data_IF_498407576733
#
_entry.id   IF_498407576733
#
_cell.length_a   1.000
_cell.length_b   1.000
_cell.length_c   1.000
_cell.angle_alpha   90.00
_cell.angle_beta   90.00
_cell.angle_gamma   90.00
#
_symmetry.space_group_name_H-M   'P 1'
#
loop_
_entity.id
_entity.type
_entity.pdbx_description
1 polymer ?
#
# COMPACT_ATOMS: atom_id res chain seq x y z
N UNK A 1 0.30 -13.96 -34.26
CA UNK A 1 0.84 -12.91 -33.00
C UNK A 1 -0.33 -12.59 -32.17
N UNK A 2 0.23 -13.32 -30.48
CA UNK A 2 -0.28 -13.34 -29.50
C UNK A 2 -0.53 -11.90 -29.10
N UNK A 3 -1.81 -11.41 -28.51
CA UNK A 3 -2.41 -9.96 -28.40
C UNK A 3 -1.34 -9.57 -27.31
N UNK A 4 -0.54 -8.36 -27.57
CA UNK A 4 0.00 -7.80 -26.51
C UNK A 4 -0.98 -7.40 -25.67
N UNK A 5 -1.70 -8.10 -24.61
CA UNK A 5 -2.00 -7.39 -23.76
C UNK A 5 -1.33 -6.22 -22.73
N UNK A 6 -1.83 -4.93 -22.67
CA UNK A 6 -1.68 -3.73 -22.08
C UNK A 6 -2.00 -4.20 -20.39
N UNK A 7 -1.55 -3.63 -19.50
CA UNK A 7 -1.80 -4.01 -17.89
C UNK A 7 -3.09 -3.03 -17.65
N UNK A 8 -3.49 -2.58 -18.63
CA UNK A 8 -5.06 -1.66 -18.32
C UNK A 8 -6.05 -2.72 -18.94
N UNK A 9 -5.80 -3.69 -20.21
CA UNK A 9 -6.35 -4.36 -20.30
C UNK A 9 -6.49 -5.95 -19.76
N UNK A 10 -5.70 -6.34 -18.94
CA UNK A 10 -5.62 -7.46 -18.24
C UNK A 10 -6.37 -7.40 -16.85
N UNK A 11 -6.36 -6.17 -16.03
CA UNK A 11 -7.79 -5.75 -15.42
C UNK A 11 -9.22 -5.18 -15.57
N UNK A 12 -9.23 -4.55 -16.29
CA UNK A 12 -9.96 -3.40 -16.95
C UNK A 12 -9.56 -2.03 -16.07
N UNK A 13 -8.52 -2.07 -16.00
CA UNK A 13 -8.47 -0.38 -16.28
C UNK A 13 -7.87 -0.51 -14.74
N UNK A 14 -7.50 -1.31 -13.97
CA UNK A 14 -7.32 -1.30 -12.73
C UNK A 14 -5.61 -1.34 -12.58
N UNK A 15 -4.68 -0.85 -11.95
CA UNK A 15 -3.11 -1.15 -11.73
C UNK A 15 -2.97 -1.82 -10.94
N UNK A 16 -2.47 -3.41 -10.50
CA UNK A 16 -2.16 -3.58 -9.22
C UNK A 16 -1.08 -3.47 -8.37
N UNK A 17 -1.28 -2.81 -7.23
CA UNK A 17 0.22 -2.06 -6.69
C UNK A 17 -0.01 -3.10 -5.15
N UNK A 18 1.18 -3.82 -4.98
CA UNK A 18 1.41 -4.15 -3.82
C UNK A 18 1.44 -3.38 -2.44
N UNK A 19 0.81 -3.99 -1.33
CA UNK A 19 0.58 -2.81 -0.41
C UNK A 19 0.86 -3.60 0.94
N UNK A 20 2.07 -3.35 1.90
CA UNK A 20 1.58 -3.98 2.95
C UNK A 20 2.25 -2.83 3.74
N UNK A 21 1.80 -3.33 5.39
CA UNK A 21 1.84 -2.17 6.61
C UNK A 21 2.10 -2.74 7.71
N UNK A 22 3.22 -2.41 8.36
CA UNK A 22 3.35 -2.62 9.87
C UNK A 22 2.91 -1.63 10.51
N UNK A 23 1.79 -2.16 12.14
CA UNK A 23 1.24 -1.35 12.74
C UNK A 23 0.97 -1.63 13.98
N UNK A 24 1.01 -0.73 14.90
CA UNK A 24 0.91 -0.89 15.87
C UNK A 24 -0.23 -1.81 17.22
N UNK A 25 -0.81 -2.77 15.93
CA UNK A 25 -2.36 -3.06 16.60
C UNK A 25 -2.75 -3.45 15.56
N UNK A 26 -4.19 -4.23 15.82
CA UNK A 26 -5.28 -4.67 14.61
C UNK A 26 -6.19 -3.97 14.07
N UNK A 27 -6.33 -2.56 15.29
CA UNK A 27 -7.08 -1.67 15.24
C UNK A 27 -6.92 -0.59 13.95
N UNK A 28 -7.09 -0.74 12.62
CA UNK A 28 -7.09 0.44 12.40
C UNK A 28 -7.32 1.69 12.00
N UNK A 29 -8.59 2.32 13.29
CA UNK A 29 -8.73 3.85 13.92
C UNK A 29 -8.49 3.77 15.02
N UNK A 30 -7.77 3.35 15.66
CA UNK A 30 -7.30 3.33 16.76
C UNK A 30 -5.31 3.13 16.64
N UNK A 31 -4.91 2.23 16.36
CA UNK A 31 -3.64 1.81 16.15
C UNK A 31 -2.59 2.23 15.08
N UNK A 32 -1.65 2.47 15.85
CA UNK A 32 -0.48 3.48 14.62
C UNK A 32 -0.49 2.89 13.30
N UNK A 33 -0.35 3.48 12.41
CA UNK A 33 0.56 3.14 11.45
C UNK A 33 1.89 3.27 11.20
N UNK A 34 2.76 2.06 11.25
CA UNK A 34 4.12 2.14 11.92
C UNK A 34 5.11 2.46 10.49
N UNK A 35 4.49 1.46 8.83
CA UNK A 35 5.20 1.18 8.06
C UNK A 35 4.35 1.03 7.09
N UNK A 36 4.69 1.59 5.93
CA UNK A 36 4.18 1.24 4.63
C UNK A 36 4.93 1.15 3.70
N UNK A 37 5.22 0.00 2.52
CA UNK A 37 5.99 0.01 1.50
C UNK A 37 4.45 -0.47 0.31
N UNK A 38 5.33 -0.57 -0.82
CA UNK A 38 3.95 -0.23 -1.75
C UNK A 38 5.19 -0.40 -3.24
N UNK A 39 4.40 -1.58 -3.90
CA UNK A 39 5.28 -2.37 -5.11
C UNK A 39 4.56 -2.29 -6.24
N UNK A 40 4.79 -1.20 -7.26
CA UNK A 40 4.11 -1.37 -8.87
C UNK A 40 4.50 -2.36 -9.79
N UNK A 41 3.52 -2.90 -10.57
CA UNK A 41 3.61 -3.95 -11.20
C UNK A 41 3.64 -3.09 -12.52
N UNK A 42 3.86 -3.93 -13.28
CA UNK A 42 4.04 -3.91 -14.80
C UNK A 42 3.99 -5.21 -15.59
N UNK A 43 3.83 -5.11 -17.57
CA UNK A 43 4.06 -6.46 -17.69
C UNK A 43 5.51 -6.01 -18.72
N UNK A 44 6.21 -7.36 -18.68
CA UNK A 44 7.42 -7.61 -19.43
C UNK A 44 6.96 -8.15 -21.14
N UNK A 45 7.82 -8.30 -22.22
CA UNK A 45 7.59 -7.76 -23.21
C UNK A 45 6.87 -9.79 -23.97
N UNK A 46 7.00 -10.39 -22.63
CA UNK A 46 5.98 -11.87 -22.82
C UNK A 46 5.29 -11.80 -21.97
N UNK A 47 4.52 -10.62 -21.94
CA UNK A 47 3.22 -10.46 -20.74
C UNK A 47 3.07 -11.07 -20.18
N UNK A 48 4.15 -11.10 -18.82
CA UNK A 48 4.49 -11.70 -17.31
C UNK A 48 4.00 -10.20 -16.57
N UNK A 49 3.65 -10.97 -15.68
CA UNK A 49 3.44 -9.63 -14.30
C UNK A 49 5.23 -9.57 -13.95
N UNK A 50 5.53 -8.37 -13.57
CA UNK A 50 7.05 -7.78 -13.30
C UNK A 50 6.79 -6.92 -12.37
N UNK A 51 7.77 -6.55 -11.38
CA UNK A 51 8.11 -5.69 -10.57
C UNK A 51 8.77 -4.26 -10.82
N UNK A 52 7.78 -2.76 -11.26
CA UNK A 52 8.27 -1.82 -11.67
C UNK A 52 9.09 -1.03 -10.06
N UNK A 53 8.27 -0.20 -9.55
CA UNK A 53 8.87 0.20 -8.82
C UNK A 53 8.62 -0.26 -6.74
N UNK A 54 9.83 0.07 -6.36
CA UNK A 54 9.30 -0.45 -4.55
C UNK A 54 9.72 0.77 -3.93
N UNK A 55 8.47 1.27 -3.32
CA UNK A 55 8.97 2.63 -2.15
C UNK A 55 7.88 2.21 -1.29
N UNK A 56 8.79 2.38 -0.21
CA UNK A 56 8.73 2.26 1.72
C UNK A 56 9.15 3.27 2.17
N UNK A 57 8.10 3.70 3.44
CA UNK A 57 8.44 4.86 4.16
C UNK A 57 8.28 4.24 5.83
N UNK A 58 9.28 4.46 6.31
CA UNK A 58 8.86 4.36 7.92
C UNK A 58 7.69 5.95 8.33
N UNK A 59 6.60 5.28 9.31
CA UNK A 59 5.66 6.50 9.43
C UNK A 59 5.88 6.79 10.54
N UNK A 60 5.79 8.04 11.45
CA UNK A 60 5.78 8.66 12.80
C UNK A 60 3.99 8.22 13.32
N UNK A 61 4.20 7.67 14.72
CA UNK A 61 3.20 7.16 14.84
C UNK A 61 2.23 8.65 14.96
N UNK A 62 0.34 8.46 14.73
CA UNK A 62 -0.68 9.63 14.91
C UNK A 62 -0.43 10.13 16.38
N UNK A 63 -0.69 11.51 16.57
CA UNK A 63 -1.06 11.94 17.54
C UNK A 63 -2.15 11.42 18.78
N UNK A 64 -2.29 10.32 19.34
CA UNK A 64 -3.18 9.44 19.94
C UNK A 64 -2.98 8.05 19.72
N UNK A 65 -2.20 7.95 18.85
CA UNK A 65 -2.39 6.34 18.56
C UNK A 65 -2.25 5.73 19.61
N UNK A 66 -2.99 4.72 19.46
CA UNK A 66 -2.70 3.33 20.14
C UNK A 66 -1.19 2.41 19.84
N UNK A 67 -0.11 1.74 21.05
CA UNK A 67 0.75 0.74 19.92
C UNK A 67 0.81 0.01 20.82
N UNK A 68 0.33 -1.03 21.05
CA UNK A 68 0.29 -2.66 21.51
C UNK A 68 2.38 -3.11 21.69
N UNK A 69 2.15 -3.08 23.03
CA UNK A 69 3.60 -4.17 23.15
C UNK A 69 3.57 -5.62 22.55
N UNK A 70 2.59 -6.11 21.96
CA UNK A 70 2.67 -7.23 21.44
C UNK A 70 2.78 -7.14 20.03
N UNK A 71 2.10 -5.76 19.11
CA UNK A 71 2.94 -5.58 18.01
C UNK A 71 4.11 -5.65 17.40
N UNK A 72 4.57 -4.34 18.67
CA UNK A 72 6.23 -4.04 18.34
C UNK A 72 7.11 -5.78 19.03
N UNK A 73 6.45 -6.50 19.15
CA UNK A 73 7.23 -7.87 19.58
C UNK A 73 7.14 -8.54 18.36
N UNK A 74 5.89 -8.51 17.61
CA UNK A 74 6.03 -8.84 16.14
C UNK A 74 7.03 -8.25 14.94
N UNK A 75 6.96 -6.94 15.21
CA UNK A 75 7.36 -6.37 14.24
C UNK A 75 8.74 -6.27 14.69
N UNK A 76 9.68 -6.32 15.41
CA UNK A 76 10.71 -5.92 16.14
C UNK A 76 10.88 -4.06 15.77
N UNK A 77 9.77 -3.39 15.67
CA UNK A 77 9.85 -2.13 15.33
C UNK A 77 9.86 -1.09 16.90
N UNK A 78 10.73 -0.31 17.28
CA UNK A 78 10.76 1.00 17.65
C UNK A 78 10.70 1.69 17.30
N UNK A 79 9.30 2.29 17.24
CA UNK A 79 8.55 3.98 16.85
C UNK A 79 9.74 5.06 17.05
N UNK A 80 10.24 4.88 18.15
CA UNK A 80 11.07 5.78 18.65
C UNK A 80 12.38 6.13 18.40
N UNK A 81 13.06 5.38 17.98
CA UNK A 81 14.41 5.16 17.74
C UNK A 81 14.94 6.07 17.01
N UNK A 82 15.79 6.42 17.54
CA UNK A 82 16.52 7.93 17.15
C UNK A 82 17.03 8.07 15.23
N UNK A 83 17.67 7.15 15.18
CA UNK A 83 17.78 6.58 13.78
C UNK A 83 16.98 6.29 12.52
N UNK A 84 15.95 6.00 12.90
CA UNK A 84 14.53 5.65 12.65
C UNK A 84 14.32 7.04 11.71
N UNK A 85 14.32 6.61 10.10
CA UNK A 85 13.64 8.27 9.21
C UNK A 85 12.23 8.39 9.37
N UNK A 86 11.41 8.37 10.40
CA UNK A 86 9.50 8.49 10.11
C UNK A 86 9.45 9.73 9.43
N UNK A 87 8.23 9.55 8.97
CA UNK A 87 7.89 10.74 8.82
C UNK A 87 6.66 11.07 8.41
N UNK A 88 5.98 11.99 8.97
CA UNK A 88 4.31 12.18 9.12
C UNK A 88 3.10 11.64 8.19
N UNK A 89 2.57 10.71 8.22
CA UNK A 89 1.10 9.74 7.73
C UNK A 89 0.98 10.49 6.35
N UNK A 90 0.69 11.97 6.55
CA UNK A 90 0.50 12.45 5.12
C UNK A 90 1.49 12.96 4.27
N UNK A 91 2.58 12.73 4.79
CA UNK A 91 3.80 12.79 3.81
C UNK A 91 4.22 11.07 3.32
N UNK A 92 4.10 10.56 4.17
CA UNK A 92 4.30 8.62 3.56
C UNK A 92 3.72 8.59 2.47
N UNK A 93 1.88 9.14 2.66
CA UNK A 93 0.99 8.88 1.71
C UNK A 93 0.97 9.39 0.73
N UNK A 94 1.44 10.93 0.55
CA UNK A 94 2.04 11.74 -0.64
C UNK A 94 2.85 11.41 -2.03
N UNK A 95 4.01 10.66 -0.97
CA UNK A 95 4.82 9.93 -1.61
C UNK A 95 4.93 8.72 -2.07
N UNK A 96 3.83 7.98 -1.81
CA UNK A 96 3.52 6.57 -2.34
C UNK A 96 2.03 6.98 -2.77
N UNK A 97 1.34 7.90 -3.09
CA UNK A 97 0.49 8.34 -4.30
C UNK A 97 1.35 9.07 -5.52
N UNK A 98 2.23 9.67 -5.16
CA UNK A 98 3.08 10.15 -6.62
C UNK A 98 3.19 8.59 -7.36
N UNK A 99 3.80 8.01 -7.07
CA UNK A 99 4.67 7.11 -7.54
C UNK A 99 3.53 6.10 -8.02
N UNK A 100 2.23 5.57 -7.38
CA UNK A 100 1.52 4.75 -8.23
C UNK A 100 0.99 5.59 -8.84
N UNK A 101 0.04 7.19 -9.12
CA UNK A 101 -0.19 7.81 -10.11
C UNK A 101 1.02 7.62 -11.32
N UNK A 102 2.58 7.97 -10.99
CA UNK A 102 3.28 7.98 -12.30
C UNK A 102 3.49 6.54 -12.88
N UNK A 103 3.33 5.57 -11.76
CA UNK A 103 2.89 3.93 -12.50
C UNK A 103 1.65 3.77 -13.87
N UNK A 104 0.50 4.32 -13.05
CA UNK A 104 -0.77 4.13 -13.82
C UNK A 104 -0.94 5.20 -15.16
N UNK A 105 0.01 6.31 -15.10
CA UNK A 105 0.22 6.86 -16.49
C UNK A 105 0.81 6.33 -17.44
N UNK A 106 2.66 5.48 -16.81
CA UNK A 106 3.22 4.29 -17.14
C UNK A 106 2.31 3.29 -18.24
N UNK A 107 1.28 2.59 -16.99
CA UNK A 107 0.62 1.54 -17.81
C UNK A 107 -0.71 1.51 -18.17
N UNK A 108 -0.87 2.74 -18.21
CA UNK A 108 -2.52 3.28 -19.01
C UNK A 108 -3.83 2.90 -18.27
N UNK A 109 -3.62 2.88 -16.81
CA UNK A 109 -4.45 2.54 -16.04
C UNK A 109 -5.23 3.53 -14.92
N UNK A 110 -6.42 3.31 -15.08
CA UNK A 110 -7.32 4.69 -14.63
C UNK A 110 -7.49 4.73 -12.88
N UNK A 111 -7.17 3.72 -12.36
CA UNK A 111 -7.50 3.27 -10.88
C UNK A 111 -6.17 2.65 -10.38
N UNK A 112 -5.94 2.56 -8.99
CA UNK A 112 -4.92 1.76 -8.69
C UNK A 112 -6.15 0.69 -7.49
N UNK A 113 -5.81 -0.83 -7.29
CA UNK A 113 -5.79 -1.98 -7.06
C UNK A 113 -4.92 -2.39 -5.52
N UNK A 114 -5.36 -2.12 -4.45
CA UNK A 114 -4.14 -3.12 -3.29
C UNK A 114 -4.16 -4.55 -3.58
N UNK A 115 -3.45 -5.01 -3.96
CA UNK A 115 -3.14 -6.27 -3.68
C UNK A 115 -1.97 -6.47 -2.44
N UNK A 116 -2.36 -7.32 -1.43
CA UNK A 116 -1.92 -7.50 -0.14
C UNK A 116 -1.99 -9.06 0.31
N UNK A 117 -1.70 -9.58 1.49
CA UNK A 117 -1.90 -10.84 1.85
C UNK A 117 -2.87 -10.51 3.25
N UNK A 118 -3.82 -11.40 2.97
CA UNK A 118 -5.03 -10.55 3.94
C UNK A 118 -5.81 -9.38 3.72
N UNK A 119 -5.62 -9.11 2.51
CA UNK A 119 -5.45 -7.22 2.09
C UNK A 119 -6.70 -6.41 2.20
N UNK A 120 -7.57 -6.74 2.96
CA UNK A 120 -8.51 -5.81 3.86
C UNK A 120 -8.08 -5.36 5.03
N UNK A 121 -6.93 -6.23 5.64
CA UNK A 121 -6.16 -5.64 6.75
C UNK A 121 -5.40 -4.06 6.35
N UNK A 122 -4.30 -4.38 5.09
CA UNK A 122 -3.52 -3.09 4.94
C UNK A 122 -4.74 -1.92 4.05
N UNK A 123 -5.60 -2.58 3.73
CA UNK A 123 -6.58 -1.50 3.04
C UNK A 123 -7.20 -0.60 4.22
N UNK A 124 -7.52 -1.52 5.17
CA UNK A 124 -8.13 -0.82 6.07
C UNK A 124 -7.18 0.19 6.65
N UNK A 125 -5.93 -0.11 7.82
CA UNK A 125 -5.25 0.97 7.77
C UNK A 125 -4.56 2.18 6.64
N UNK A 126 -4.64 1.76 5.64
CA UNK A 126 -4.38 3.18 4.11
C UNK A 126 -5.94 3.88 4.14
N UNK A 127 -6.81 3.56 4.37
CA UNK A 127 -8.19 4.64 4.60
C UNK A 127 -8.11 5.27 5.39
N UNK A 128 -7.84 4.37 6.91
CA UNK A 128 -8.14 5.11 7.61
C UNK A 128 -7.09 6.16 8.18
N UNK A 129 -5.59 6.16 8.29
CA UNK A 129 -4.51 6.87 7.19
C UNK A 129 -4.99 8.12 6.74
N UNK A 130 -5.88 8.21 5.16
CA UNK A 130 -6.12 8.48 4.22
C UNK A 130 -7.02 9.65 4.72
N UNK A 131 -8.24 8.96 5.86
CA UNK A 131 -9.11 9.49 6.87
C UNK A 131 -8.24 11.04 7.21
N UNK A 132 -7.36 10.54 8.43
CA UNK A 132 -6.75 11.53 9.13
C UNK A 132 -5.61 12.66 8.76
N UNK A 133 -5.00 11.91 7.88
CA UNK A 133 -4.19 13.22 7.13
C UNK A 133 -4.87 13.91 6.03
N UNK A 134 -6.08 13.64 6.00
CA UNK A 134 -7.25 14.36 5.25
C UNK A 134 -6.58 14.13 3.44
N UNK A 135 -6.11 13.42 2.99
CA UNK A 135 -5.58 13.47 1.65
C UNK A 135 -6.84 13.14 0.69
N UNK A 136 -6.51 13.85 0.07
CA UNK A 136 -7.86 14.46 -1.09
C UNK A 136 -7.46 13.44 -1.99
N UNK A 137 -8.01 12.44 -3.24
CA UNK A 137 -7.61 12.26 -4.33
C UNK A 137 -6.87 10.87 -4.43
N UNK A 138 -6.74 10.07 -3.35
CA UNK A 138 -6.45 8.78 -3.10
C UNK A 138 -6.42 8.04 -4.54
N UNK A 139 -5.74 7.49 -5.24
CA UNK A 139 -5.49 6.58 -6.19
C UNK A 139 -6.03 5.50 -6.42
N UNK A 140 -6.09 4.64 -4.96
CA UNK A 140 -6.36 3.45 -5.12
C UNK A 140 -8.38 3.44 -4.65
N UNK A 141 -8.36 2.50 -4.93
CA UNK A 141 -10.17 2.09 -5.26
C UNK A 141 -10.32 1.18 -3.79
N UNK A 142 -11.08 2.11 -3.27
CA UNK A 142 -12.07 2.41 -1.73
C UNK A 142 -12.09 0.97 -1.11
N UNK A 143 -12.72 0.03 -1.53
CA UNK A 143 -12.87 -1.40 -0.95
C UNK A 143 -12.35 -2.31 -1.91
N UNK A 144 -12.24 -2.38 -3.25
CA UNK A 144 -12.47 -3.73 -3.99
C UNK A 144 -10.28 -3.92 -3.61
N UNK A 145 -10.07 -5.10 -3.63
CA UNK A 145 -8.47 -5.44 -3.76
C UNK A 145 -8.40 -6.87 -4.39
N UNK A 146 -7.30 -7.23 -4.63
CA UNK A 146 -6.87 -8.70 -4.80
C UNK A 146 -6.00 -9.29 -3.44
N UNK A 147 -6.49 -9.95 -2.60
CA UNK A 147 -6.23 -10.67 -1.68
C UNK A 147 -5.51 -11.81 -2.18
N UNK A 148 -4.03 -12.23 -1.45
CA UNK A 148 -3.07 -12.75 -2.29
C UNK A 148 -3.29 -14.32 -1.24
N UNK A 149 -3.93 -14.12 0.06
CA UNK A 149 -3.73 -15.82 0.50
C UNK A 149 -5.75 -15.92 -0.02
N UNK A 150 -6.39 -15.54 -0.49
CA UNK A 150 -7.29 -15.66 -1.62
C UNK A 150 -7.03 -16.82 -2.82
N UNK A 151 -5.98 -16.30 -3.44
CA UNK A 151 -5.26 -16.31 -4.34
C UNK A 151 -4.28 -17.69 -4.56
N UNK A 152 -3.72 -18.04 -3.24
CA UNK A 152 -2.85 -18.92 -3.05
C UNK A 152 -3.40 -20.17 -2.14
N UNK A 153 -5.21 -19.86 -1.68
CA UNK A 153 -5.63 -20.70 -1.11
C UNK A 153 -5.16 -20.66 0.34
N UNK A 154 -4.64 -20.25 1.05
CA UNK A 154 -3.87 -20.07 2.14
C UNK A 154 -4.75 -18.95 3.17
#
# INVERSE_FOLDING_TARGET
>A
MPRSHSLAERFRGFLPVVVDVETGGFNARTDALLEIAAVTLGLDAAGRLVRLGTHGWHVTPFAGANIEAAALQVTGIDPYHPLRPAIPEREALQRIFREVRAAMTATRCTRAVLVGHNAHFDLGFLNEAIARSEVKRSPFHPFAIFDTATLAGV
#
